data_IF_483997887974
#
_entry.id   IF_483997887974
#
_cell.length_a   1.000
_cell.length_b   1.000
_cell.length_c   1.000
_cell.angle_alpha   90.00
_cell.angle_beta   90.00
_cell.angle_gamma   90.00
#
_symmetry.space_group_name_H-M   'P 1'
#
loop_
_entity.id
_entity.type
_entity.pdbx_description
1 polymer ?
#
# COMPACT_ATOMS: atom_id res chain seq x y z
N UNK A 1 6.90 -48.36 8.12
CA UNK A 1 6.39 -48.59 9.87
C UNK A 1 8.30 -47.89 10.35
N UNK A 2 9.34 -47.79 9.36
CA UNK A 2 10.41 -47.28 9.79
C UNK A 2 10.44 -45.81 10.45
N UNK A 3 9.66 -45.11 9.54
CA UNK A 3 9.39 -43.76 9.43
C UNK A 3 9.09 -43.20 11.09
N UNK A 4 7.97 -43.85 11.37
CA UNK A 4 7.15 -43.64 13.04
C UNK A 4 8.05 -44.22 13.74
N UNK A 5 8.82 -45.37 13.67
CA UNK A 5 10.04 -45.53 15.08
C UNK A 5 11.12 -44.30 15.24
N UNK A 6 11.64 -44.18 13.76
CA UNK A 6 12.73 -42.82 14.00
C UNK A 6 11.70 -41.70 15.00
N UNK A 7 10.49 -40.77 14.73
CA UNK A 7 10.30 -40.09 15.32
C UNK A 7 9.92 -40.14 16.75
N UNK A 8 9.57 -41.81 17.32
CA UNK A 8 9.26 -41.82 17.94
C UNK A 8 10.94 -41.93 19.52
N UNK A 9 11.92 -42.65 18.50
CA UNK A 9 13.33 -42.51 18.97
C UNK A 9 13.87 -41.12 19.34
N UNK A 10 13.55 -40.13 18.81
CA UNK A 10 13.84 -38.60 18.54
C UNK A 10 12.76 -37.87 19.90
N UNK A 11 12.00 -38.08 19.87
CA UNK A 11 10.92 -38.12 20.81
C UNK A 11 11.06 -38.34 22.33
N UNK A 12 11.69 -39.52 22.38
CA UNK A 12 12.34 -40.04 23.80
C UNK A 12 13.50 -39.39 24.23
N UNK A 13 14.19 -39.14 23.45
CA UNK A 13 15.63 -38.29 23.07
C UNK A 13 15.60 -37.16 23.84
N UNK A 14 14.18 -36.07 23.19
CA UNK A 14 14.15 -34.95 23.49
C UNK A 14 13.33 -35.25 24.64
N UNK A 15 12.51 -36.10 25.41
CA UNK A 15 12.18 -36.30 26.40
C UNK A 15 13.24 -36.15 27.62
N UNK A 16 14.23 -37.12 27.42
CA UNK A 16 15.26 -36.60 28.34
C UNK A 16 15.88 -35.54 28.63
N UNK A 17 16.53 -35.26 27.28
CA UNK A 17 16.88 -33.78 27.33
C UNK A 17 15.80 -32.51 28.09
N UNK A 18 14.71 -32.85 28.17
CA UNK A 18 13.66 -32.04 28.55
C UNK A 18 13.68 -31.97 30.64
N UNK A 19 13.69 -33.41 30.77
CA UNK A 19 13.70 -33.94 32.15
C UNK A 19 15.03 -33.46 33.08
N UNK A 20 16.29 -33.46 32.04
CA UNK A 20 17.26 -32.46 32.24
C UNK A 20 17.64 -31.01 32.29
N UNK A 21 16.31 -30.22 31.71
CA UNK A 21 16.33 -28.96 32.19
C UNK A 21 15.70 -28.35 32.75
N UNK A 22 14.32 -29.60 33.43
CA UNK A 22 13.70 -28.67 34.37
C UNK A 22 14.27 -28.74 35.41
N UNK A 23 15.59 -29.28 36.29
CA UNK A 23 16.11 -28.91 37.88
C UNK A 23 16.79 -27.66 37.21
N UNK A 24 17.55 -27.38 35.94
CA UNK A 24 18.37 -26.22 35.69
C UNK A 24 17.04 -25.11 35.69
N UNK A 25 15.70 -24.89 35.06
CA UNK A 25 14.94 -24.00 34.31
C UNK A 25 13.89 -23.73 36.25
N UNK A 26 14.33 -24.60 37.17
CA UNK A 26 13.50 -24.39 38.69
C UNK A 26 14.43 -23.62 38.96
N UNK A 27 15.83 -23.95 38.89
CA UNK A 27 17.22 -22.92 39.51
C UNK A 27 17.32 -21.58 39.30
N UNK A 28 17.00 -21.92 37.73
CA UNK A 28 16.83 -19.81 37.50
C UNK A 28 15.41 -19.29 37.97
N UNK A 29 14.73 -19.73 37.84
CA UNK A 29 13.32 -19.54 38.62
C UNK A 29 13.30 -19.30 39.73
N UNK A 30 14.15 -19.85 40.79
CA UNK A 30 14.17 -19.52 42.16
C UNK A 30 15.53 -18.87 42.82
N UNK A 31 16.53 -18.43 41.54
CA UNK A 31 17.03 -17.27 41.52
C UNK A 31 16.83 -16.06 40.91
N UNK A 32 15.61 -16.24 40.35
CA UNK A 32 15.00 -14.72 39.48
C UNK A 32 15.13 -13.79 40.72
N UNK A 33 15.01 -12.15 40.68
CA UNK A 33 14.90 -11.22 40.95
C UNK A 33 13.38 -11.21 41.40
N UNK A 34 13.16 -10.56 42.76
CA UNK A 34 11.60 -10.21 43.13
C UNK A 34 10.95 -9.35 42.33
N UNK A 35 12.48 -8.30 41.84
CA UNK A 35 11.84 -7.46 41.14
C UNK A 35 10.77 -7.46 39.93
N UNK A 36 9.90 -6.79 39.85
CA UNK A 36 8.62 -6.76 39.12
C UNK A 36 9.55 -6.18 37.84
N UNK A 37 9.40 -7.09 36.56
CA UNK A 37 9.78 -6.56 35.59
C UNK A 37 8.79 -5.43 35.41
N UNK A 38 9.59 -4.67 34.72
CA UNK A 38 9.45 -2.96 34.02
C UNK A 38 8.34 -3.24 33.41
N UNK A 39 7.22 -2.15 33.36
CA UNK A 39 5.95 -1.94 32.32
C UNK A 39 5.76 -1.93 31.12
N UNK A 40 6.91 -1.59 30.88
CA UNK A 40 7.57 -1.73 29.22
C UNK A 40 8.67 -1.55 29.11
N UNK A 41 8.98 -2.30 28.19
CA UNK A 41 10.55 -2.83 27.66
C UNK A 41 10.90 -1.83 26.29
N UNK A 42 12.22 -0.88 25.86
CA UNK A 42 12.50 -0.45 25.07
C UNK A 42 11.57 -0.89 23.59
N UNK A 43 11.94 -2.55 23.83
CA UNK A 43 11.50 -3.46 22.28
C UNK A 43 10.24 -3.02 22.07
N UNK A 44 9.23 -3.02 23.06
CA UNK A 44 8.06 -2.80 23.36
C UNK A 44 7.39 -1.03 22.79
N UNK A 45 8.57 -0.42 22.61
CA UNK A 45 8.07 0.98 22.80
C UNK A 45 8.46 0.89 21.01
N UNK A 46 9.46 0.54 20.86
CA UNK A 46 9.78 0.67 19.11
C UNK A 46 9.36 -0.05 18.55
N UNK A 47 8.87 -1.35 19.22
CA UNK A 47 7.05 -2.06 18.18
C UNK A 47 5.83 -1.22 18.03
N UNK A 48 5.32 0.17 19.16
CA UNK A 48 4.86 0.73 19.05
C UNK A 48 4.54 1.89 18.02
N UNK A 49 5.96 1.97 17.31
CA UNK A 49 6.60 3.29 16.53
C UNK A 49 6.59 2.47 15.33
N UNK A 50 6.83 1.31 15.20
CA UNK A 50 7.02 1.04 13.68
C UNK A 50 5.23 -0.23 13.34
N UNK A 51 4.45 -0.18 14.42
CA UNK A 51 3.18 -0.95 14.38
C UNK A 51 2.22 -0.02 15.40
N UNK A 52 1.90 1.26 15.01
CA UNK A 52 1.16 2.59 15.69
C UNK A 52 -0.38 1.52 15.45
N UNK A 53 -1.04 0.63 14.76
CA UNK A 53 -2.19 0.48 14.72
C UNK A 53 -2.84 1.60 13.88
N UNK A 54 -4.42 1.88 14.15
CA UNK A 54 -5.25 2.85 13.48
C UNK A 54 -5.03 4.18 14.81
N UNK A 55 -4.57 5.21 14.18
CA UNK A 55 -4.74 6.29 15.16
C UNK A 55 -5.44 7.55 14.09
N UNK A 56 -5.74 8.48 15.28
CA UNK A 56 -6.10 9.55 14.72
C UNK A 56 -5.17 10.45 14.82
N UNK A 57 -5.83 11.35 13.79
CA UNK A 57 -4.91 12.74 12.68
C UNK A 57 -5.67 14.11 12.51
N UNK A 58 -5.07 15.34 12.20
CA UNK A 58 -5.59 16.71 12.42
C UNK A 58 -5.01 17.05 11.03
N UNK A 59 -6.17 17.43 10.34
CA UNK A 59 -5.74 17.95 9.20
C UNK A 59 -5.40 18.88 9.37
N UNK A 60 -3.77 19.69 8.88
CA UNK A 60 -2.74 21.09 9.73
C UNK A 60 -2.68 21.59 8.44
N UNK A 61 -2.89 21.39 6.79
CA UNK A 61 -2.48 22.26 6.25
C UNK A 61 -3.15 20.98 4.59
N UNK A 62 -3.56 22.30 3.59
CA UNK A 62 -3.59 21.28 2.24
C UNK A 62 -3.17 22.70 1.09
N UNK A 63 -2.51 21.78 0.57
CA UNK A 63 -1.57 22.66 -0.86
C UNK A 63 -1.83 21.99 -2.09
N UNK A 64 -2.22 22.86 -2.75
CA UNK A 64 -2.88 22.64 -4.39
C UNK A 64 -1.73 22.15 -4.97
N UNK A 65 -1.18 21.08 -5.67
CA UNK A 65 -0.26 20.73 -6.67
C UNK A 65 -0.54 21.03 -7.97
N UNK A 66 -1.41 20.38 -8.53
CA UNK A 66 -1.96 20.93 -9.92
C UNK A 66 -3.39 20.76 -9.86
N UNK A 67 -4.16 20.95 -10.69
CA UNK A 67 -5.43 21.58 -10.70
C UNK A 67 -6.56 20.23 -10.42
N UNK A 68 -5.55 18.99 -10.69
CA UNK A 68 -6.92 17.89 -9.85
C UNK A 68 -6.05 17.08 -8.71
N UNK A 69 -4.69 17.78 -8.20
CA UNK A 69 -4.26 17.03 -6.90
C UNK A 69 -3.64 17.95 -5.64
N UNK A 70 -4.52 17.44 -4.50
CA UNK A 70 -3.76 17.92 -3.51
C UNK A 70 -3.00 17.11 -2.43
N UNK A 71 -2.02 18.11 -1.78
CA UNK A 71 -1.46 17.40 -0.74
C UNK A 71 -1.66 17.90 0.62
N UNK A 72 -2.57 17.20 1.36
CA UNK A 72 -2.84 16.75 2.54
C UNK A 72 -1.84 16.32 3.73
N UNK A 73 -1.70 17.67 4.58
CA UNK A 73 -0.49 17.54 5.90
C UNK A 73 -1.42 16.98 6.89
N UNK A 74 -0.84 15.90 7.97
CA UNK A 74 -1.91 15.60 9.19
C UNK A 74 -0.66 15.58 9.70
N UNK A 75 -1.30 15.91 11.43
CA UNK A 75 -0.40 16.11 12.53
C UNK A 75 -1.27 14.60 13.15
N UNK A 76 -0.37 13.53 13.20
CA UNK A 76 -0.84 12.16 14.12
C UNK A 76 -0.96 12.57 15.78
N UNK A 77 -1.35 11.63 16.43
CA UNK A 77 -1.37 11.35 17.80
C UNK A 77 -0.30 10.76 18.34
N UNK A 78 0.71 10.00 17.76
CA UNK A 78 1.66 9.73 17.98
C UNK A 78 2.74 9.05 16.90
N UNK A 79 4.13 9.44 17.29
CA UNK A 79 5.06 9.21 15.96
C UNK A 79 4.57 7.99 15.95
N UNK A 80 5.60 7.71 14.49
CA UNK A 80 5.09 6.11 13.51
C UNK A 80 6.52 6.48 13.17
N UNK A 81 6.70 5.07 12.29
CA UNK A 81 7.49 4.29 11.39
C UNK A 81 6.83 4.49 10.33
N UNK A 82 7.56 4.54 9.21
CA UNK A 82 6.95 3.64 7.78
C UNK A 82 8.34 3.71 6.53
N UNK A 83 8.26 2.88 5.78
CA UNK A 83 9.25 2.73 4.82
C UNK A 83 9.20 3.45 3.84
N UNK A 84 9.82 4.23 3.44
CA UNK A 84 9.65 5.45 1.58
C UNK A 84 9.05 4.20 0.69
N UNK A 85 8.16 4.94 -0.11
CA UNK A 85 6.96 3.99 -0.60
C UNK A 85 5.95 3.41 -0.08
N UNK A 86 5.95 3.23 1.00
CA UNK A 86 4.75 2.39 1.39
C UNK A 86 3.81 3.22 1.53
N UNK A 87 2.14 2.36 1.84
CA UNK A 87 0.85 2.98 2.06
C UNK A 87 0.77 3.06 3.38
N UNK A 88 -1.34 4.35 3.43
CA UNK A 88 -1.51 3.66 4.74
C UNK A 88 -3.27 3.95 4.26
N UNK A 89 -4.26 3.67 5.07
CA UNK A 89 -5.42 3.87 4.73
C UNK A 89 -5.61 4.95 5.22
N UNK A 90 -6.27 6.09 4.75
CA UNK A 90 -6.65 7.24 5.34
C UNK A 90 -8.20 7.39 5.17
N UNK A 91 -9.26 7.74 6.46
CA UNK A 91 -10.44 7.35 6.69
C UNK A 91 -10.64 8.45 7.28
N UNK A 92 -12.06 8.72 6.75
CA UNK A 92 -13.01 10.23 7.93
C UNK A 92 -14.51 9.67 7.42
N UNK A 93 -15.59 10.35 8.07
CA UNK A 93 -17.19 10.12 8.02
C UNK A 93 -17.15 11.33 6.45
N UNK A 94 -17.00 10.94 5.45
CA UNK A 94 -17.48 11.49 3.89
C UNK A 94 -19.11 11.63 4.12
N UNK A 95 -19.47 12.72 3.80
CA UNK A 95 -21.01 12.61 3.17
C UNK A 95 -22.25 11.91 4.23
N UNK A 96 -21.70 11.38 5.73
CA UNK A 96 -22.43 10.66 6.67
C UNK A 96 -22.02 8.98 6.85
N UNK A 97 -21.34 8.86 5.43
CA UNK A 97 -20.33 7.62 5.49
C UNK A 97 -19.36 6.99 6.14
N UNK A 98 -18.54 6.45 6.56
CA UNK A 98 -16.93 5.86 6.76
C UNK A 98 -16.37 5.13 6.45
N UNK A 99 -15.61 6.02 5.32
CA UNK A 99 -14.91 5.77 3.90
C UNK A 99 -13.24 6.11 4.33
N UNK A 100 -12.78 4.67 4.00
CA UNK A 100 -11.20 4.91 3.73
C UNK A 100 -10.94 4.44 3.00
N UNK A 101 -9.45 4.74 1.57
CA UNK A 101 -9.04 5.16 0.81
C UNK A 101 -7.27 4.70 1.08
N UNK A 102 -6.66 3.42 0.76
CA UNK A 102 -5.46 3.61 0.76
C UNK A 102 -4.59 4.41 -0.17
N UNK A 103 -3.31 5.17 0.32
CA UNK A 103 -2.48 6.07 -0.69
C UNK A 103 -1.10 6.43 -0.12
N UNK A 104 -0.50 6.29 -0.90
CA UNK A 104 1.07 6.33 -0.17
C UNK A 104 1.31 7.23 0.42
N UNK A 105 2.44 7.64 1.27
CA UNK A 105 2.77 8.77 2.02
C UNK A 105 3.79 9.63 0.74
N UNK A 106 3.88 10.67 0.89
CA UNK A 106 4.10 11.76 0.60
C UNK A 106 5.25 12.84 1.15
N UNK A 107 5.35 12.09 2.27
CA UNK A 107 6.15 12.79 3.48
C UNK A 107 7.31 11.74 3.59
N UNK A 108 8.26 12.43 3.97
CA UNK A 108 9.14 11.39 4.44
C UNK A 108 9.02 10.36 5.68
N UNK A 109 9.79 9.11 5.89
CA UNK A 109 10.22 8.66 7.14
C UNK A 109 10.44 9.04 8.65
N UNK A 110 11.07 10.29 8.19
CA UNK A 110 11.52 11.17 9.39
C UNK A 110 10.66 12.26 9.69
N UNK A 111 9.71 12.71 9.20
CA UNK A 111 8.60 13.82 9.48
C UNK A 111 7.61 12.48 10.08
N UNK A 112 7.66 11.15 9.79
CA UNK A 112 6.18 10.50 11.16
C UNK A 112 6.81 10.71 12.19
N UNK A 113 8.59 10.31 12.31
CA UNK A 113 8.88 10.31 13.84
C UNK A 113 8.40 11.90 14.66
N UNK A 114 8.42 12.58 13.45
CA UNK A 114 8.28 13.86 14.21
C UNK A 114 6.06 14.31 13.92
N UNK A 115 5.59 13.23 14.40
CA UNK A 115 4.18 13.35 14.26
C UNK A 115 3.64 13.79 12.54
N UNK A 116 4.38 13.82 11.92
CA UNK A 116 3.58 14.72 10.81
C UNK A 116 3.73 13.61 9.78
N UNK A 117 2.53 13.27 8.73
CA UNK A 117 2.37 12.71 7.93
C UNK A 117 1.46 13.52 6.62
N UNK A 118 2.06 13.30 5.50
CA UNK A 118 1.39 13.50 4.03
C UNK A 118 0.90 12.48 3.53
N UNK A 119 -0.43 13.03 2.40
CA UNK A 119 -0.69 12.18 1.53
C UNK A 119 -1.30 12.75 0.00
N UNK A 120 -0.67 12.89 -0.85
CA UNK A 120 -0.99 13.45 -2.03
C UNK A 120 -2.08 12.95 -3.07
N UNK A 121 -3.09 13.30 -3.19
CA UNK A 121 -4.14 12.48 -3.64
C UNK A 121 -4.98 13.05 -4.78
N UNK A 122 -5.18 12.40 -6.13
CA UNK A 122 -5.72 12.80 -7.19
C UNK A 122 -7.89 12.73 -6.99
N UNK A 123 -8.11 13.69 -7.44
CA UNK A 123 -9.69 13.88 -7.57
C UNK A 123 -9.57 12.92 -8.84
N UNK A 124 -10.21 11.46 -8.20
CA UNK A 124 -10.75 10.09 -9.22
C UNK A 124 -12.00 9.40 -8.39
N UNK A 125 -12.57 9.99 -8.14
CA UNK A 125 -13.88 8.54 -7.25
C UNK A 125 -14.43 9.24 -5.91
N UNK A 126 -15.49 9.09 -5.41
CA UNK A 126 -16.09 9.66 -4.47
C UNK A 126 -15.14 10.03 -3.56
N UNK A 127 -14.38 9.24 -3.03
CA UNK A 127 -13.73 10.15 -1.29
C UNK A 127 -12.72 10.73 -2.24
N UNK A 128 -12.08 11.12 -2.86
CA UNK A 128 -10.96 11.85 -3.26
C UNK A 128 -11.60 13.09 -3.68
N UNK A 129 -12.89 12.96 -4.44
CA UNK A 129 -13.67 14.41 -4.72
C UNK A 129 -14.00 14.61 -3.38
N UNK A 130 -14.68 14.28 -2.45
CA UNK A 130 -15.06 14.72 -1.24
C UNK A 130 -13.98 15.71 -1.00
N UNK A 131 -12.65 14.42 -0.25
CA UNK A 131 -11.55 15.30 0.08
C UNK A 131 -11.34 16.72 -0.36
N UNK A 132 -10.99 16.51 -2.05
CA UNK A 132 -10.81 18.19 -3.00
C UNK A 132 -11.79 18.86 -2.68
N UNK A 133 -12.94 19.16 -2.48
CA UNK A 133 -13.80 19.62 -2.16
C UNK A 133 -14.11 19.89 -0.76
N UNK A 134 -14.22 19.21 0.44
CA UNK A 134 -14.62 19.41 1.37
C UNK A 134 -13.52 19.67 2.24
N UNK A 135 -12.62 18.89 2.71
CA UNK A 135 -11.23 18.48 3.67
C UNK A 135 -10.56 20.04 3.58
N UNK A 136 -10.45 20.27 5.06
CA UNK A 136 -9.89 21.98 5.60
C UNK A 136 -9.15 21.70 6.98
N UNK A 137 -8.15 22.30 7.22
CA UNK A 137 -7.06 22.15 8.12
C UNK A 137 -8.57 22.30 9.59
N UNK A 138 -7.66 21.54 10.67
CA UNK A 138 -8.79 21.36 11.97
C UNK A 138 -9.65 20.15 11.84
N UNK A 139 -10.16 19.19 10.40
CA UNK A 139 -10.53 18.27 10.32
C UNK A 139 -10.35 17.00 10.78
N UNK A 140 -10.94 15.86 11.00
CA UNK A 140 -9.92 14.95 11.50
C UNK A 140 -10.11 13.27 11.24
N UNK A 141 -9.49 12.84 11.38
CA UNK A 141 -8.96 11.63 10.41
C UNK A 141 -8.56 10.40 11.32
N UNK A 142 -8.71 9.23 10.34
CA UNK A 142 -7.80 8.11 10.98
C UNK A 142 -6.96 7.38 9.87
N UNK A 143 -5.92 7.52 9.88
CA UNK A 143 -4.36 7.00 9.63
C UNK A 143 -4.29 5.37 10.37
N UNK A 144 -4.24 4.69 9.32
CA UNK A 144 -4.14 3.05 9.63
C UNK A 144 -2.72 2.86 9.30
N UNK A 145 -2.54 1.64 9.62
CA UNK A 145 -1.08 0.95 9.87
C UNK A 145 -0.20 1.28 8.66
N UNK A 146 1.04 1.66 8.87
CA UNK A 146 2.02 1.74 7.05
C UNK A 146 1.81 0.09 6.29
N UNK A 147 1.97 -0.35 5.66
CA UNK A 147 2.05 -1.05 4.57
C UNK A 147 2.53 -0.96 3.18
N UNK A 148 2.18 -2.30 2.43
CA UNK A 148 3.02 -2.83 1.39
C UNK A 148 4.22 -2.40 1.57
N UNK A 149 4.76 -3.17 0.03
CA UNK A 149 6.25 -4.20 -0.15
C UNK A 149 6.70 -2.90 -0.80
N UNK A 150 6.15 -2.01 -1.35
CA UNK A 150 6.67 -1.13 -2.85
C UNK A 150 7.54 -0.15 -1.98
N UNK A 151 8.51 -0.81 -1.24
CA UNK A 151 9.85 0.07 -0.87
C UNK A 151 10.65 -0.52 -1.54
N UNK A 152 12.42 0.73 -0.93
CA UNK A 152 13.65 -0.11 -1.29
C UNK A 152 14.15 -1.44 -0.22
N UNK A 153 14.20 -2.36 -0.33
CA UNK A 153 14.88 -3.87 -0.06
C UNK A 153 16.67 -4.16 -0.05
N UNK A 154 17.32 -3.78 0.79
CA UNK A 154 18.60 -3.53 0.22
C UNK A 154 19.23 -5.41 -0.18
N UNK A 155 18.59 -6.58 0.65
CA UNK A 155 18.39 -8.01 0.08
C UNK A 155 18.39 -8.04 -1.29
N UNK A 156 17.20 -7.40 -1.72
CA UNK A 156 16.86 -7.87 -2.70
C UNK A 156 17.10 -6.87 -4.45
N UNK A 157 17.27 -5.78 -3.88
CA UNK A 157 17.20 -4.35 -4.66
C UNK A 157 18.77 -4.27 -4.77
N UNK A 158 18.74 -3.56 -5.95
CA UNK A 158 20.33 -2.79 -6.87
C UNK A 158 19.87 -1.56 -5.72
N UNK A 159 21.72 -1.39 -5.58
CA UNK A 159 21.75 0.12 -5.32
C UNK A 159 21.35 1.23 -6.21
N UNK A 160 21.13 1.11 -6.93
CA UNK A 160 20.31 1.80 -8.47
C UNK A 160 18.90 1.29 -8.60
N UNK A 161 18.22 2.44 -7.93
CA UNK A 161 16.45 2.16 -8.41
C UNK A 161 16.25 3.32 -9.73
N UNK A 162 15.50 2.92 -10.38
CA UNK A 162 14.94 3.08 -11.68
C UNK A 162 13.25 3.34 -11.57
N UNK A 163 12.90 4.46 -11.10
CA UNK A 163 11.73 4.99 -10.68
C UNK A 163 10.83 5.31 -12.11
N UNK A 164 9.72 4.14 -12.54
CA UNK A 164 9.01 5.53 -12.92
C UNK A 164 7.53 5.52 -12.54
N UNK A 165 7.26 6.96 -13.08
CA UNK A 165 6.01 7.98 -12.15
C UNK A 165 4.94 7.84 -13.26
N UNK A 166 3.76 7.77 -13.30
CA UNK A 166 2.56 8.41 -14.29
C UNK A 166 1.55 8.70 -13.01
N UNK A 167 1.40 10.28 -13.52
CA UNK A 167 0.70 11.00 -12.84
C UNK A 167 0.72 11.28 -11.58
N UNK A 168 -0.54 11.05 -10.50
CA UNK A 168 -0.57 10.97 -9.24
C UNK A 168 0.65 9.23 -8.70
N UNK A 169 1.44 8.73 -9.61
CA UNK A 169 2.35 7.60 -8.87
C UNK A 169 3.20 8.13 -8.77
N UNK A 170 3.10 9.65 -8.99
CA UNK A 170 4.84 9.93 -8.27
C UNK A 170 4.71 10.38 -7.04
N UNK A 171 4.01 10.33 -6.22
CA UNK A 171 3.82 10.17 -4.28
C UNK A 171 4.05 9.32 -3.57
N UNK A 172 4.41 7.67 -3.93
CA UNK A 172 5.78 7.05 -3.45
C UNK A 172 7.23 7.40 -3.33
N UNK A 173 7.34 8.03 -4.86
CA UNK A 173 8.91 8.65 -5.28
C UNK A 173 9.33 9.53 -4.91
N UNK A 174 8.24 10.24 -4.76
CA UNK A 174 8.61 11.91 -3.55
C UNK A 174 9.35 11.58 -2.09
N UNK A 175 8.10 10.57 -1.85
CA UNK A 175 8.53 10.24 -0.31
C UNK A 175 9.96 9.57 -0.18
N UNK A 176 10.54 8.66 -1.44
CA UNK A 176 11.35 8.05 -1.70
C UNK A 176 13.24 9.06 -1.74
N UNK A 177 12.39 10.27 -2.63
CA UNK A 177 13.32 11.25 -2.49
C UNK A 177 13.93 11.79 -1.57
N UNK A 178 13.01 12.25 -0.75
CA UNK A 178 12.87 13.17 0.59
C UNK A 178 13.47 11.55 1.72
N UNK A 179 13.52 10.84 1.74
CA UNK A 179 13.96 9.48 2.92
C UNK A 179 15.78 9.59 2.28
N UNK A 180 15.96 9.81 0.69
CA UNK A 180 17.64 9.85 0.54
C UNK A 180 17.72 11.64 0.79
N UNK A 181 17.44 12.13 0.84
CA UNK A 181 18.07 13.81 1.04
C UNK A 181 17.82 13.59 2.93
N UNK A 182 17.31 13.25 3.37
CA UNK A 182 17.27 12.87 5.04
C UNK A 182 18.10 12.42 5.65
N UNK A 183 18.62 11.27 4.80
CA UNK A 183 19.90 10.04 4.74
C UNK A 183 19.27 8.85 5.62
N UNK A 184 16.94 8.96 5.54
CA UNK A 184 17.12 7.68 6.10
C UNK A 184 16.74 6.73 5.06
N UNK A 185 17.34 6.91 4.12
CA UNK A 185 17.37 5.58 2.98
C UNK A 185 18.63 5.74 2.17
N UNK A 186 19.44 5.16 1.94
CA UNK A 186 20.97 5.19 1.35
C UNK A 186 21.13 4.07 0.17
N UNK A 187 20.74 4.61 -1.97
CA UNK A 187 20.74 4.03 -3.20
C UNK A 187 20.87 5.18 -3.65
N UNK A 188 20.70 5.22 -5.08
CA UNK A 188 20.62 6.06 -5.97
C UNK A 188 19.29 5.78 -6.39
N UNK A 189 18.70 6.97 -7.15
CA UNK A 189 17.70 7.30 -7.59
C UNK A 189 17.55 7.88 -8.57
N UNK A 190 16.94 6.89 -10.05
CA UNK A 190 16.62 7.49 -11.21
C UNK A 190 15.19 7.92 -11.37
N UNK A 191 14.68 8.85 -11.24
CA UNK A 191 12.99 8.77 -11.44
C UNK A 191 12.42 9.32 -12.88
N UNK A 192 11.99 8.94 -13.62
CA UNK A 192 11.06 9.28 -14.96
C UNK A 192 9.40 9.72 -14.37
N UNK A 193 9.73 10.81 -14.54
CA UNK A 193 8.39 11.18 -14.25
C UNK A 193 7.03 11.74 -15.31
N UNK A 194 5.87 10.74 -16.05
CA UNK A 194 5.51 11.25 -17.22
C UNK A 194 4.00 11.99 -16.54
N UNK A 195 3.98 12.73 -17.31
CA UNK A 195 2.69 13.91 -17.30
C UNK A 195 2.23 13.97 -18.49
N UNK A 196 0.46 14.38 -18.70
CA UNK A 196 0.06 14.54 -20.04
C UNK A 196 0.59 15.93 -20.25
N UNK A 197 1.41 17.12 -19.23
CA UNK A 197 1.92 18.83 -19.89
C UNK A 197 2.66 19.03 -18.56
N UNK A 198 3.35 19.71 -18.26
CA UNK A 198 3.95 20.41 -17.65
C UNK A 198 3.45 20.94 -16.50
N UNK A 199 2.03 21.35 -16.72
CA UNK A 199 1.81 21.79 -15.36
C UNK A 199 0.92 20.59 -14.65
N UNK A 200 0.72 19.30 -15.57
CA UNK A 200 0.28 17.99 -14.29
C UNK A 200 1.66 17.43 -13.71
N UNK A 201 2.76 18.24 -13.89
CA UNK A 201 3.97 17.72 -13.24
C UNK A 201 3.60 17.91 -11.58
N UNK A 202 3.14 17.49 -10.46
CA UNK A 202 2.89 17.57 -9.28
C UNK A 202 4.37 17.62 -8.81
N UNK A 203 4.86 18.27 -8.07
CA UNK A 203 6.32 18.83 -7.09
C UNK A 203 7.33 19.01 -8.00
N UNK A 204 7.31 19.66 -9.20
CA UNK A 204 8.36 19.57 -10.19
C UNK A 204 9.02 20.28 -9.17
N UNK A 205 8.82 21.73 -8.70
CA UNK A 205 10.27 22.69 -7.97
C UNK A 205 10.79 22.04 -6.85
N UNK A 206 10.02 21.39 -5.77
CA UNK A 206 10.66 20.44 -5.22
C UNK A 206 11.53 19.30 -5.56
N UNK A 207 11.19 18.50 -6.59
CA UNK A 207 11.77 17.73 -7.03
C UNK A 207 12.92 18.10 -7.97
N UNK A 208 13.24 19.00 -8.43
CA UNK A 208 14.52 20.21 -8.61
C UNK A 208 15.32 20.37 -7.56
N UNK A 209 15.11 20.53 -6.72
CA UNK A 209 15.70 21.59 -5.34
C UNK A 209 16.30 19.91 -5.03
N UNK A 210 15.51 18.85 -4.69
CA UNK A 210 15.74 17.87 -4.54
C UNK A 210 17.20 17.13 -5.13
N UNK A 211 17.11 17.37 -6.92
CA UNK A 211 17.86 16.51 -7.23
C UNK A 211 19.08 17.43 -7.25
N UNK A 212 19.09 18.66 -7.28
CA UNK A 212 20.03 19.48 -6.86
C UNK A 212 20.97 19.53 -5.69
N UNK A 213 20.36 19.44 -4.31
CA UNK A 213 20.89 19.21 -3.22
C UNK A 213 22.00 17.82 -3.47
N UNK A 214 21.13 17.07 -4.52
CA UNK A 214 21.93 15.40 -4.13
C UNK A 214 22.72 14.80 -5.74
N UNK A 215 23.49 15.58 -6.19
CA UNK A 215 23.98 15.69 -7.37
C UNK A 215 24.90 13.62 -7.56
N UNK A 216 24.19 13.15 -8.38
CA UNK A 216 24.98 11.88 -8.33
C UNK A 216 23.65 10.72 -7.82
N UNK A 217 23.33 11.57 -7.12
CA UNK A 217 22.35 10.10 -5.55
C UNK A 217 20.88 10.11 -5.79
N UNK A 218 20.29 11.28 -6.66
CA UNK A 218 18.94 11.76 -7.55
C UNK A 218 18.73 12.62 -8.59
N UNK A 219 18.16 12.03 -9.29
CA UNK A 219 18.24 12.55 -10.82
C UNK A 219 16.78 12.49 -10.92
N UNK A 220 15.93 13.44 -11.65
CA UNK A 220 14.72 13.43 -11.92
C UNK A 220 14.90 13.37 -13.83
N UNK A 221 13.96 12.93 -14.55
CA UNK A 221 13.31 13.39 -15.97
C UNK A 221 12.29 13.38 -16.13
N UNK A 222 11.84 14.53 -16.51
CA UNK A 222 9.93 14.37 -16.61
C UNK A 222 10.02 14.30 -18.30
N UNK A 223 8.97 13.69 -18.37
CA UNK A 223 8.06 13.29 -19.79
C UNK A 223 6.90 13.88 -20.37
N UNK A 224 6.52 14.44 -21.00
CA UNK A 224 5.52 14.82 -21.08
C UNK A 224 5.00 14.58 -22.41
N UNK A 225 3.17 14.54 -22.40
CA UNK A 225 2.76 13.95 -23.96
C UNK A 225 3.07 15.23 -25.68
N UNK A 226 3.18 16.69 -24.95
CA UNK A 226 3.42 17.25 -25.69
C UNK A 226 5.11 17.80 -25.15
N UNK A 227 5.49 17.99 -26.35
CA UNK A 227 7.03 19.19 -26.78
C UNK A 227 6.62 20.26 -25.62
N UNK A 228 7.66 20.28 -24.63
CA UNK A 228 7.39 21.12 -23.68
C UNK A 228 8.70 21.34 -23.27
N UNK A 229 9.45 22.50 -22.67
CA UNK A 229 10.71 22.97 -22.05
C UNK A 229 11.44 22.04 -20.64
N UNK A 230 12.04 21.42 -20.98
CA UNK A 230 12.77 20.32 -19.90
C UNK A 230 12.43 19.77 -19.39
N UNK A 231 11.50 18.97 -20.99
CA UNK A 231 10.94 17.55 -20.59
C UNK A 231 11.61 16.85 -21.83
N UNK A 232 11.64 15.70 -21.65
CA UNK A 232 11.50 14.37 -23.13
C UNK A 232 9.75 14.26 -23.31
N UNK A 233 9.60 14.17 -24.51
CA UNK A 233 9.04 14.12 -25.09
C UNK A 233 8.13 12.43 -25.53
N UNK A 234 7.09 12.16 -25.23
CA UNK A 234 6.29 11.43 -25.56
C UNK A 234 5.98 10.30 -24.41
N UNK A 235 6.75 9.09 -24.33
CA UNK A 235 6.37 8.29 -23.01
C UNK A 235 7.46 7.25 -22.45
N UNK A 236 7.75 7.27 -21.20
CA UNK A 236 9.37 6.25 -21.04
C UNK A 236 8.94 4.93 -21.72
N UNK A 237 10.14 4.77 -22.56
CA UNK A 237 10.59 3.86 -23.34
C UNK A 237 12.03 3.45 -22.75
N UNK A 238 12.29 1.91 -23.02
CA UNK A 238 13.91 1.57 -23.25
C UNK A 238 14.87 2.72 -23.39
N UNK A 239 14.88 3.21 -24.62
CA UNK A 239 15.90 4.03 -25.43
C UNK A 239 15.91 5.44 -24.15
N UNK A 240 14.78 5.63 -23.86
CA UNK A 240 15.03 7.17 -23.07
C UNK A 240 15.76 6.46 -21.77
N UNK A 241 15.03 4.99 -21.49
CA UNK A 241 15.92 4.51 -20.08
C UNK A 241 17.32 4.05 -20.19
N UNK A 242 17.97 3.95 -21.26
CA UNK A 242 18.92 3.81 -21.60
C UNK A 242 19.83 4.86 -22.09
N UNK A 243 19.51 6.02 -22.15
CA UNK A 243 20.16 7.08 -22.18
C UNK A 243 20.29 8.10 -20.80
N UNK A 244 19.81 7.39 -19.59
CA UNK A 244 20.03 8.32 -18.23
C UNK A 244 20.21 7.23 -17.23
N UNK A 245 20.33 5.98 -17.60
CA UNK A 245 20.80 4.55 -16.78
C UNK A 245 21.71 3.01 -17.54
N UNK A 246 22.91 3.13 -16.65
CA UNK A 246 23.57 2.12 -16.95
C UNK A 246 23.89 1.00 -15.58
N UNK A 247 24.49 -0.18 -16.23
CA UNK A 247 24.89 -1.12 -14.82
C UNK A 247 23.45 -1.74 -14.33
N UNK A 248 23.98 -2.52 -13.28
CA UNK A 248 22.83 -3.57 -12.47
C UNK A 248 21.40 -2.13 -11.48
N UNK A 249 20.22 -2.68 -11.95
CA UNK A 249 19.16 -1.58 -11.17
C UNK A 249 17.98 -2.68 -10.71
N UNK A 250 17.44 -1.87 -10.09
CA UNK A 250 15.83 -2.54 -9.86
C UNK A 250 14.90 -1.38 -10.38
N UNK A 251 13.92 -1.68 -11.00
CA UNK A 251 12.92 -0.89 -11.68
C UNK A 251 11.58 -0.73 -11.01
N UNK A 252 11.40 0.27 -10.18
CA UNK A 252 9.90 0.22 -9.74
C UNK A 252 8.53 1.29 -10.38
N UNK A 253 7.51 0.79 -10.27
CA UNK A 253 6.99 1.74 -11.28
C UNK A 253 5.36 2.13 -10.17
N UNK A 254 4.81 3.14 -10.42
CA UNK A 254 4.16 4.04 -9.82
C UNK A 254 2.89 4.47 -11.06
N UNK A 255 1.59 3.90 -11.39
CA UNK A 255 1.03 4.72 -12.43
C UNK A 255 -0.63 4.14 -12.94
N UNK A 256 -1.15 4.68 -13.92
CA UNK A 256 -1.85 3.85 -14.11
C UNK A 256 -1.91 2.17 -15.00
N UNK A 257 -2.81 1.48 -15.33
CA UNK A 257 -2.24 0.35 -15.65
C UNK A 257 -2.27 0.11 -17.20
N UNK A 258 -2.55 0.83 -17.73
CA UNK A 258 -1.97 0.96 -19.12
C UNK A 258 -0.34 1.57 -19.30
N UNK A 259 -0.17 2.40 -18.29
CA UNK A 259 1.11 2.46 -17.91
C UNK A 259 2.27 0.93 -18.08
N UNK A 260 1.66 0.13 -17.23
CA UNK A 260 2.26 -1.03 -16.81
C UNK A 260 2.46 -1.85 -18.12
N UNK A 261 1.06 -1.87 -18.76
CA UNK A 261 0.87 -2.84 -20.34
C UNK A 261 2.17 -2.37 -20.92
N UNK A 262 2.61 -1.05 -21.26
CA UNK A 262 3.24 -0.38 -22.08
C UNK A 262 4.54 -0.77 -21.48
N UNK A 263 4.88 -0.87 -19.93
CA UNK A 263 6.71 -0.89 -19.64
C UNK A 263 6.75 -2.73 -19.80
N UNK A 264 5.88 -2.76 -19.29
CA UNK A 264 5.68 -4.64 -19.29
C UNK A 264 6.91 -5.14 -20.92
N UNK A 265 5.92 -4.46 -21.97
CA UNK A 265 7.09 -4.65 -23.36
C UNK A 265 8.40 -3.65 -23.64
N UNK A 266 8.29 -2.57 -22.92
CA UNK A 266 9.25 -1.98 -23.25
C UNK A 266 10.34 -2.45 -22.32
N UNK A 267 10.64 -3.04 -21.33
CA UNK A 267 11.25 -3.35 -20.18
C UNK A 267 11.69 -5.00 -20.36
N UNK A 268 11.08 -5.60 -21.37
CA UNK A 268 11.20 -6.89 -21.47
C UNK A 268 12.54 -7.10 -22.13
N UNK A 269 13.33 -6.75 -23.10
CA UNK A 269 14.13 -7.01 -23.56
C UNK A 269 15.42 -6.70 -22.79
N UNK A 270 15.57 -6.29 -21.59
CA UNK A 270 16.15 -6.18 -20.33
C UNK A 270 16.65 -7.33 -19.96
N UNK A 271 15.61 -8.24 -20.10
CA UNK A 271 15.50 -9.73 -19.01
C UNK A 271 16.10 -9.62 -17.26
N UNK A 272 15.52 -8.88 -17.17
CA UNK A 272 15.51 -7.88 -15.33
C UNK A 272 14.89 -9.52 -14.91
N UNK A 273 15.26 -9.90 -13.95
CA UNK A 273 14.69 -11.00 -12.64
C UNK A 273 13.28 -10.45 -12.51
N UNK A 274 12.10 -10.91 -11.74
CA UNK A 274 11.12 -10.68 -11.43
C UNK A 274 10.95 -9.45 -10.30
N UNK A 275 11.98 -10.12 -9.52
CA UNK A 275 12.02 -9.68 -8.34
C UNK A 275 12.59 -8.04 -8.44
N UNK A 276 12.99 -7.89 -9.30
CA UNK A 276 14.14 -6.48 -9.76
C UNK A 276 12.72 -5.72 -10.80
N UNK A 277 11.53 -5.99 -10.95
CA UNK A 277 10.42 -4.93 -10.79
C UNK A 277 9.19 -5.62 -10.29
N UNK A 278 9.55 -3.66 -9.63
CA UNK A 278 8.24 -3.56 -8.72
C UNK A 278 7.21 -2.61 -9.09
N UNK A 279 5.90 -3.42 -9.03
CA UNK A 279 5.06 -2.20 -9.21
C UNK A 279 3.77 -2.32 -8.01
N UNK A 280 3.53 -0.88 -8.13
CA UNK A 280 2.58 -0.57 -6.67
C UNK A 280 1.11 -1.05 -7.20
N UNK A 281 0.79 -1.56 -6.23
CA UNK A 281 -0.74 -1.96 -6.63
C UNK A 281 -1.70 -0.89 -6.92
N UNK A 282 -2.37 -0.87 -7.68
CA UNK A 282 -3.46 0.07 -8.26
C UNK A 282 -5.13 -0.36 -7.25
N UNK A 283 -6.04 0.57 -6.40
CA UNK A 283 -7.02 0.39 -6.23
C UNK A 283 -8.01 -0.40 -7.61
N UNK A 284 -8.90 -1.19 -7.29
CA UNK A 284 -9.62 -1.50 -8.31
C UNK A 284 -10.73 -0.81 -8.00
N UNK A 285 -11.32 -0.39 -9.68
CA UNK A 285 -12.08 0.73 -9.79
C UNK A 285 -13.54 -0.06 -10.23
N UNK A 286 -14.00 0.93 -10.83
CA UNK A 286 -15.68 0.59 -11.54
C UNK A 286 -15.43 -0.48 -13.10
N UNK A 287 -15.79 -1.34 -13.19
CA UNK A 287 -15.97 -2.16 -14.38
C UNK A 287 -17.14 -1.52 -15.25
N UNK A 288 -16.69 -1.81 -16.69
CA UNK A 288 -17.45 -1.04 -17.69
C UNK A 288 -18.43 -2.86 -17.86
N UNK A 289 -19.92 -2.65 -17.55
CA UNK A 289 -20.56 -3.75 -17.72
C UNK A 289 -21.73 -3.03 -18.06
N UNK A 290 -22.71 -3.89 -18.16
CA UNK A 290 -23.79 -3.52 -19.02
C UNK A 290 -24.86 -3.24 -17.82
N UNK A 291 -25.86 -2.29 -17.45
CA UNK A 291 -26.46 -2.02 -16.06
C UNK A 291 -27.53 -3.13 -15.85
N UNK A 292 -26.77 -3.73 -14.48
CA UNK A 292 -27.85 -4.22 -13.43
C UNK A 292 -27.40 -4.36 -12.11
N UNK A 293 -28.52 -4.51 -11.67
CA UNK A 293 -28.68 -4.44 -9.84
C UNK A 293 -28.52 -6.04 -9.11
N UNK A 294 -27.84 -6.59 -8.55
CA UNK A 294 -28.17 -7.47 -7.94
C UNK A 294 -27.85 -7.65 -6.49
N UNK A 295 -29.55 -8.45 -5.87
CA UNK A 295 -29.21 -8.70 -4.44
C UNK A 295 -27.72 -9.48 -3.98
N UNK A 296 -27.39 -8.74 -2.83
CA UNK A 296 -26.37 -9.18 -2.32
C UNK A 296 -26.57 -9.32 -0.86
N UNK A 297 -26.84 -10.79 -0.09
CA UNK A 297 -26.87 -10.78 1.06
C UNK A 297 -25.65 -10.78 1.83
N UNK A 298 -25.24 -10.41 2.86
CA UNK A 298 -24.17 -10.12 3.64
C UNK A 298 -24.70 -10.44 5.27
N UNK A 299 -23.70 -12.02 5.88
CA UNK A 299 -23.78 -12.03 7.02
C UNK A 299 -22.11 -11.24 7.63
N UNK A 300 -22.74 -10.75 8.77
CA UNK A 300 -21.62 -10.09 9.58
C UNK A 300 -21.95 -10.38 10.99
N UNK A 301 -21.04 -11.42 11.27
CA UNK A 301 -21.33 -12.11 12.99
C UNK A 301 -22.97 -12.78 12.71
N UNK A 302 -23.33 -12.59 13.34
CA UNK A 302 -25.18 -12.74 13.69
C UNK A 302 -25.99 -12.22 13.02
N UNK A 303 -25.47 -10.85 12.57
CA UNK A 303 -26.40 -9.91 11.85
C UNK A 303 -26.45 -10.67 10.37
N UNK A 304 -27.36 -10.30 9.48
CA UNK A 304 -27.59 -10.66 8.50
C UNK A 304 -28.36 -9.28 7.62
N UNK A 305 -27.40 -8.29 6.24
CA UNK A 305 -28.13 -7.37 6.05
C UNK A 305 -28.60 -7.59 4.42
N UNK A 306 -29.23 -7.10 4.08
CA UNK A 306 -29.78 -6.95 2.52
C UNK A 306 -29.09 -6.16 1.53
N UNK A 307 -28.17 -5.49 0.66
CA UNK A 307 -27.62 -4.75 0.01
C UNK A 307 -27.73 -4.90 -1.74
N UNK A 308 -27.95 -3.80 -2.13
CA UNK A 308 -28.00 -3.35 -3.44
C UNK A 308 -26.51 -3.53 -4.02
N UNK A 309 -26.65 -4.00 -5.09
CA UNK A 309 -24.92 -4.24 -5.99
C UNK A 309 -24.69 -4.13 -7.20
N UNK A 310 -24.08 -3.14 -7.38
CA UNK A 310 -24.33 -2.65 -9.53
C UNK A 310 -23.27 -3.70 -10.22
N UNK A 311 -23.75 -4.08 -10.85
CA UNK A 311 -22.93 -4.67 -11.68
C UNK A 311 -21.19 -4.21 -11.93
N UNK A 312 -21.29 -2.90 -12.08
CA UNK A 312 -20.77 -2.23 -12.23
C UNK A 312 -19.03 -2.04 -10.95
N UNK A 313 -19.76 -2.44 -9.71
CA UNK A 313 -19.29 -1.88 -8.56
C UNK A 313 -18.74 -3.11 -8.10
N UNK A 314 -17.61 -2.74 -7.12
CA UNK A 314 -17.24 -4.17 -6.46
C UNK A 314 -18.03 -4.51 -5.34
N UNK A 315 -17.91 -5.20 -4.47
CA UNK A 315 -18.68 -5.79 -3.73
C UNK A 315 -18.54 -4.90 -2.66
N UNK A 316 -17.27 -4.46 -2.10
CA UNK A 316 -17.01 -4.11 -1.09
C UNK A 316 -17.33 -2.30 -1.29
N UNK A 317 -17.22 -1.96 -2.57
CA UNK A 317 -18.25 -0.31 -2.41
C UNK A 317 -19.44 -0.82 -2.41
N UNK A 318 -20.72 -1.47 -2.77
CA UNK A 318 -21.83 -1.83 -2.55
C UNK A 318 -21.84 -1.72 -1.28
N UNK A 319 -21.04 -2.83 -0.53
CA UNK A 319 -21.42 -2.97 1.39
C UNK A 319 -21.16 -1.30 2.11
N UNK A 320 -20.16 -0.77 1.52
CA UNK A 320 -19.34 0.96 1.97
C UNK A 320 -20.88 1.42 1.79
N UNK A 321 -21.47 1.50 1.05
CA UNK A 321 -22.41 2.54 0.07
C UNK A 321 -23.70 2.51 0.91
N UNK A 322 -24.14 0.98 1.71
CA UNK A 322 -24.96 0.49 2.30
C UNK A 322 -24.56 0.70 3.88
N UNK A 323 -23.58 1.55 4.16
CA UNK A 323 -23.21 1.98 5.67
C UNK A 323 -22.85 0.91 6.61
N UNK A 324 -22.23 -0.66 5.55
CA UNK A 324 -21.76 -1.51 6.36
C UNK A 324 -20.12 -1.27 6.38
N UNK A 325 -19.91 -1.57 8.02
CA UNK A 325 -17.96 -1.84 8.46
C UNK A 325 -17.57 -2.67 7.97
N UNK A 326 -16.87 -2.88 7.01
CA UNK A 326 -16.08 -4.44 6.16
C UNK A 326 -14.74 -4.06 6.63
N UNK A 327 -13.94 -4.88 6.95
CA UNK A 327 -12.52 -5.03 6.68
C UNK A 327 -12.03 -4.85 5.46
N UNK A 328 -10.97 -3.72 5.09
CA UNK A 328 -10.85 -3.74 3.99
C UNK A 328 -8.68 -2.83 3.93
N UNK A 329 -8.53 -2.77 3.38
CA UNK A 329 -6.54 -2.55 3.38
C UNK A 329 -6.24 -1.55 2.24
N UNK A 330 -5.60 -2.83 1.13
CA UNK A 330 -4.83 -2.54 0.09
C UNK A 330 -5.94 -2.11 -1.22
N UNK A 331 -7.31 -2.19 -1.26
CA UNK A 331 -8.37 -1.82 -2.52
C UNK A 331 -7.98 -2.87 -3.59
N UNK A 332 -6.99 -4.04 -3.65
CA UNK A 332 -6.30 -4.32 -4.84
C UNK A 332 -6.49 -5.70 -5.48
N UNK A 333 -6.99 -6.71 -4.24
CA UNK A 333 -7.02 -7.93 -4.23
C UNK A 333 -6.25 -8.49 -3.38
N UNK A 334 -4.96 -7.94 -3.65
CA UNK A 334 -3.87 -9.20 -3.06
C UNK A 334 -3.61 -9.47 -1.79
N UNK A 335 -3.58 -8.29 -0.57
CA UNK A 335 -3.55 -8.69 0.97
C UNK A 335 -4.58 -9.62 1.47
N UNK A 336 -5.43 -10.26 1.28
CA UNK A 336 -6.44 -10.82 1.77
C UNK A 336 -7.04 -9.94 2.69
N UNK A 337 -6.81 -8.90 3.01
CA UNK A 337 -7.71 -8.35 4.34
C UNK A 337 -9.17 -8.38 4.60
N UNK A 338 -9.77 -8.67 2.90
CA UNK A 338 -11.06 -8.21 2.75
C UNK A 338 -11.81 -9.21 2.82
N UNK A 339 -11.10 -10.52 2.52
CA UNK A 339 -11.26 -11.90 2.32
C UNK A 339 -12.65 -12.15 2.79
N UNK A 340 -13.56 -12.74 2.21
CA UNK A 340 -15.03 -13.01 3.05
C UNK A 340 -15.57 -14.29 2.26
N UNK A 341 -16.32 -15.54 2.75
CA UNK A 341 -16.49 -16.70 2.26
C UNK A 341 -17.71 -16.57 1.27
N UNK A 342 -17.76 -17.02 0.17
CA UNK A 342 -18.58 -16.87 -0.89
C UNK A 342 -19.75 -18.32 -0.08
N UNK A 343 -20.76 -18.15 0.03
CA UNK A 343 -21.93 -19.02 0.37
C UNK A 343 -22.42 -19.00 -0.97
N UNK A 344 -22.75 -18.28 -1.85
CA UNK A 344 -24.02 -18.31 -2.72
C UNK A 344 -24.16 -17.78 -4.28
N UNK A 345 -24.08 -17.48 -5.08
CA UNK A 345 -23.90 -16.55 -6.90
C UNK A 345 -22.84 -16.73 -7.44
N UNK A 346 -22.86 -16.13 -8.40
CA UNK A 346 -22.06 -15.68 -9.40
C UNK A 346 -21.06 -13.97 -9.34
N UNK A 347 -19.84 -15.06 -9.72
CA UNK A 347 -19.06 -13.53 -9.73
C UNK A 347 -17.75 -13.26 -10.67
N UNK A 348 -17.19 -12.48 -10.94
CA UNK A 348 -16.41 -11.97 -11.48
C UNK A 348 -15.10 -10.72 -11.02
N UNK A 349 -13.74 -11.27 -11.41
CA UNK A 349 -12.35 -10.25 -10.91
C UNK A 349 -12.00 -9.44 -11.70
N UNK A 350 -11.76 -8.29 -11.48
CA UNK A 350 -11.07 -7.65 -11.68
C UNK A 350 -9.46 -8.00 -12.28
N UNK A 351 -9.59 -7.83 -13.31
CA UNK A 351 -7.77 -7.87 -14.14
C UNK A 351 -7.43 -9.44 -13.46
N UNK A 352 -6.13 -9.08 -13.12
CA UNK A 352 -5.58 -10.66 -12.74
C UNK A 352 -5.85 -11.25 -11.54
N UNK A 353 -6.45 -12.29 -10.92
CA UNK A 353 -7.10 -12.92 -10.41
C UNK A 353 -5.10 -12.78 -8.99
N UNK A 354 -5.47 -11.79 -8.40
CA UNK A 354 -4.31 -11.79 -7.03
C UNK A 354 -4.54 -12.55 -5.58
N UNK A 355 -5.92 -13.16 -5.62
CA UNK A 355 -5.99 -14.15 -4.62
C UNK A 355 -5.08 -15.07 -4.31
N UNK A 356 -4.84 -15.50 -3.24
CA UNK A 356 -3.82 -16.82 -3.00
C UNK A 356 -4.75 -18.11 -2.97
N UNK A 357 -3.74 -18.95 -3.76
CA UNK A 357 -4.20 -20.12 -4.17
C UNK A 357 -5.86 -20.92 -3.18
N UNK A 358 -5.13 -20.82 -1.92
CA UNK A 358 -5.69 -21.18 -0.72
C UNK A 358 -7.42 -20.57 -0.72
N UNK A 359 -7.42 -19.31 -0.88
CA UNK A 359 -8.74 -18.23 -0.97
C UNK A 359 -9.31 -18.81 -2.16
N UNK A 360 -9.19 -19.03 -3.29
CA UNK A 360 -10.31 -19.61 -4.49
C UNK A 360 -10.35 -21.08 -4.21
N UNK A 361 -9.41 -21.66 -3.71
CA UNK A 361 -9.81 -23.01 -3.78
C UNK A 361 -10.86 -23.69 -2.45
N UNK A 362 -11.06 -22.70 -1.70
CA UNK A 362 -11.92 -22.67 -0.24
C UNK A 362 -13.01 -21.76 -0.46
N UNK A 363 -13.17 -21.23 -1.54
CA UNK A 363 -14.71 -20.46 -1.13
C UNK A 363 -14.77 -19.14 -0.68
N UNK A 364 -13.53 -18.70 -0.70
CA UNK A 364 -13.12 -17.21 -0.62
C UNK A 364 -13.14 -16.12 -1.43
N UNK A 365 -13.57 -15.12 -1.97
CA UNK A 365 -13.35 -14.11 -2.50
C UNK A 365 -12.87 -12.81 -1.58
N UNK A 366 -12.41 -11.89 -2.73
CA UNK A 366 -11.94 -10.62 -1.94
C UNK A 366 -12.55 -9.33 -2.54
N UNK A 367 -13.78 -9.20 -1.98
CA UNK A 367 -14.70 -8.12 -2.07
C UNK A 367 -14.43 -6.75 -2.57
N UNK A 368 -13.24 -6.12 -2.37
CA UNK A 368 -12.74 -5.37 -2.94
C UNK A 368 -12.41 -5.27 -4.46
N UNK A 369 -12.28 -6.22 -5.22
CA UNK A 369 -11.69 -6.96 -6.41
C UNK A 369 -12.76 -7.74 -6.90
N UNK A 370 -14.08 -7.89 -6.66
CA UNK A 370 -14.93 -8.83 -7.08
C UNK A 370 -15.83 -8.26 -7.35
N UNK A 371 -17.03 -8.31 -8.07
CA UNK A 371 -17.66 -7.66 -9.29
C UNK A 371 -19.01 -9.20 -9.14
N UNK A 372 -20.42 -8.61 -8.81
CA UNK A 372 -21.73 -9.12 -9.10
C UNK A 372 -21.78 -9.45 -10.34
N UNK A 373 -22.31 -10.60 -10.69
CA UNK A 373 -22.30 -11.55 -11.74
C UNK A 373 -23.90 -11.88 -11.93
N UNK A 374 -24.46 -12.01 -10.55
CA UNK A 374 -26.11 -12.81 -10.06
C UNK A 374 -26.15 -11.83 -8.71
N UNK A 375 -27.50 -12.51 -8.12
CA UNK A 375 -27.44 -12.46 -6.80
C UNK A 375 -26.73 -13.37 -5.66
N UNK A 376 -25.91 -12.81 -4.91
CA UNK A 376 -24.81 -13.01 -4.05
C UNK A 376 -25.45 -13.26 -2.99
N UNK A 377 -24.53 -14.28 -1.66
CA UNK A 377 -24.90 -14.44 -0.41
C UNK A 377 -23.01 -14.45 0.12
N UNK A 378 -22.86 -13.80 1.13
CA UNK A 378 -21.42 -13.73 1.20
C UNK A 378 -21.29 -13.50 3.29
N UNK A 379 -20.14 -14.34 3.90
CA UNK A 379 -19.89 -14.46 5.14
C UNK A 379 -18.90 -12.69 5.60
N UNK A 380 -18.75 -11.98 5.99
CA UNK A 380 -18.00 -10.92 5.79
C UNK A 380 -16.91 -11.66 7.38
N UNK A 381 -16.09 -10.91 7.94
CA UNK A 381 -15.38 -11.21 8.98
C UNK A 381 -15.90 -9.64 9.51
N UNK A 382 -16.16 -9.95 10.81
CA UNK A 382 -16.19 -8.68 11.98
C UNK A 382 -15.11 -7.39 11.60
N UNK A 383 -15.51 -6.38 11.46
CA UNK A 383 -14.45 -5.14 11.64
C UNK A 383 -13.43 -5.17 12.65
#
# INVERSE_FOLDING_TARGET
MAFVFKKQIFGFMDLLRFKKMVPKRRKIMAEAPATPLPATYKVNETAKILHPGYQSATLTEVRLETADMKTYVFETEKPFYFRAGQYATLGCNAGGSEVSRPYAFSSSPREALAKKAAFTVKKAGFFSEWLFDNAKPGDKFVIGDPSGDFCYEPIKDAKQIVAIAGGSGITPFYSMAQALADGTDDYSLTLFYGAKTAADLAFRSRLDALAAQMPGKFKVVYVTAKEEEGCEHGFVNLALVKKYVDGDFTVMMCGPSAMYAFQDKELAPLGLPLKRVKKEANCVGVRDAAPAVYDLTVHIGFDTFKVKADAGETLLVAMERAGLKVPSKCRAGGCGFCHSRLVAGNFSIADADKRRLADGKFGYIHPCCTYPDSDMEIVVPKA
#
